data_IF_491230486459
#
_entry.id   IF_491230486459
#
_cell.length_a   1.000
_cell.length_b   1.000
_cell.length_c   1.000
_cell.angle_alpha   90.00
_cell.angle_beta   90.00
_cell.angle_gamma   90.00
#
_symmetry.space_group_name_H-M   'P 1'
#
loop_
_entity.id
_entity.type
_entity.pdbx_description
1 polymer ?
#
# COMPACT_ATOMS: atom_id res chain seq x y z
N UNK A 1 -39.65 30.09 8.31
CA UNK A 1 -38.97 28.82 8.23
C UNK A 1 -38.30 28.52 7.00
N UNK A 2 -38.55 29.41 6.31
CA UNK A 2 -37.11 28.56 5.15
C UNK A 2 -35.98 29.12 5.33
N UNK A 3 -35.89 30.54 5.40
CA UNK A 3 -34.29 31.09 5.74
C UNK A 3 -33.42 30.32 6.48
N UNK A 4 -33.98 29.39 7.82
CA UNK A 4 -33.43 28.76 8.76
C UNK A 4 -32.71 27.65 7.92
N UNK A 5 -33.67 26.70 6.99
CA UNK A 5 -33.19 26.35 6.08
C UNK A 5 -32.08 25.92 5.21
N UNK A 6 -32.61 27.77 4.84
CA UNK A 6 -31.43 28.03 3.38
C UNK A 6 -30.00 28.37 3.77
N UNK A 7 -30.23 29.13 5.19
CA UNK A 7 -28.40 29.01 6.07
C UNK A 7 -28.02 27.76 6.38
N UNK A 8 -28.93 26.69 7.07
CA UNK A 8 -28.21 25.38 7.41
C UNK A 8 -27.46 24.36 5.89
N UNK A 9 -28.74 25.31 4.98
CA UNK A 9 -27.83 24.19 3.59
C UNK A 9 -26.55 24.82 2.59
N UNK A 10 -26.41 25.98 3.20
CA UNK A 10 -25.48 27.05 2.29
C UNK A 10 -24.19 26.71 3.18
N UNK A 11 -24.52 26.30 4.85
CA UNK A 11 -23.32 25.73 5.64
C UNK A 11 -22.73 24.49 5.17
N UNK A 12 -23.85 23.63 5.23
CA UNK A 12 -23.22 22.41 4.47
C UNK A 12 -22.41 22.20 3.45
N UNK A 13 -23.13 22.81 2.45
CA UNK A 13 -21.88 23.03 1.05
C UNK A 13 -20.44 23.40 1.36
N UNK A 14 -20.28 24.65 1.87
CA UNK A 14 -19.06 25.05 2.41
C UNK A 14 -18.19 24.01 3.01
N UNK A 15 -18.52 22.95 3.48
CA UNK A 15 -17.91 22.32 4.56
C UNK A 15 -17.54 21.03 3.39
N UNK A 16 -18.08 20.90 2.51
CA UNK A 16 -17.45 19.73 1.20
C UNK A 16 -16.44 20.41 0.34
N UNK A 17 -16.60 21.62 0.25
CA UNK A 17 -15.11 22.49 -0.56
C UNK A 17 -14.41 22.15 -0.16
N UNK A 18 -14.15 21.83 1.49
CA UNK A 18 -12.56 21.41 1.72
C UNK A 18 -11.73 20.52 1.20
N UNK A 19 -12.07 19.98 0.71
CA UNK A 19 -11.33 18.76 0.37
C UNK A 19 -10.73 18.58 -1.11
N UNK A 20 -11.47 19.81 -1.75
CA UNK A 20 -11.22 19.68 -3.40
C UNK A 20 -9.96 20.73 -3.49
N UNK A 21 -10.15 22.01 -2.82
CA UNK A 21 -9.20 23.06 -2.61
C UNK A 21 -7.46 22.27 -2.33
N UNK A 22 -7.64 21.67 -1.86
CA UNK A 22 -5.70 21.26 -1.41
C UNK A 22 -4.98 20.11 -2.39
N UNK A 23 -6.30 19.98 -3.35
CA UNK A 23 -5.54 19.15 -4.32
C UNK A 23 -4.75 19.96 -5.74
N UNK A 24 -4.86 21.25 -5.73
CA UNK A 24 -5.07 22.31 -6.92
C UNK A 24 -3.73 22.88 -6.75
N UNK A 25 -3.15 23.10 -5.25
CA UNK A 25 -1.96 23.69 -4.64
C UNK A 25 -1.05 22.14 -5.06
N UNK A 26 -0.03 22.72 -6.18
CA UNK A 26 1.16 21.76 -6.64
C UNK A 26 2.56 21.70 -5.42
N UNK A 27 2.29 21.80 -4.49
CA UNK A 27 2.95 22.08 -3.40
C UNK A 27 3.31 20.88 -2.71
N UNK A 28 2.15 19.85 -2.20
CA UNK A 28 2.21 19.09 -1.38
C UNK A 28 2.68 17.61 -1.83
N UNK A 29 3.11 17.70 -3.10
CA UNK A 29 3.16 16.18 -3.94
C UNK A 29 4.92 16.52 -3.95
N UNK A 30 5.71 17.68 -4.31
CA UNK A 30 6.70 18.15 -4.07
C UNK A 30 7.70 17.82 -3.20
N UNK A 31 6.73 17.85 -1.85
CA UNK A 31 7.40 17.92 -0.97
C UNK A 31 7.67 16.43 -0.19
N UNK A 32 6.55 15.21 -0.31
CA UNK A 32 6.85 14.12 -0.46
C UNK A 32 7.71 13.36 -0.96
N UNK A 33 8.56 14.03 -2.48
CA UNK A 33 9.00 13.71 -3.76
C UNK A 33 10.33 13.90 -2.99
N UNK A 34 10.88 15.05 -2.45
CA UNK A 34 12.43 15.32 -2.14
C UNK A 34 12.56 14.66 -0.97
N UNK A 35 12.01 13.82 0.11
CA UNK A 35 12.45 12.75 0.84
C UNK A 35 12.66 11.68 0.69
N UNK A 36 11.90 11.13 -0.43
CA UNK A 36 11.90 9.14 -0.71
C UNK A 36 12.78 8.87 -1.28
N UNK A 37 13.78 8.01 -1.31
CA UNK A 37 15.14 7.92 -1.85
C UNK A 37 15.08 7.18 -3.13
N UNK A 38 14.11 7.10 -3.62
CA UNK A 38 13.68 6.50 -4.78
C UNK A 38 13.58 7.87 -5.78
N UNK A 39 14.21 7.53 -7.17
CA UNK A 39 13.92 8.72 -8.26
C UNK A 39 12.36 8.80 -8.10
N UNK A 40 12.14 10.21 -8.83
CA UNK A 40 10.29 10.04 -9.40
C UNK A 40 10.14 9.06 -10.00
N UNK A 41 11.10 8.80 -11.62
CA UNK A 41 11.07 7.80 -12.26
C UNK A 41 10.80 6.74 -11.60
N UNK A 42 11.70 6.17 -11.05
CA UNK A 42 11.35 4.43 -10.08
C UNK A 42 9.88 4.88 -9.23
N UNK A 43 9.30 5.95 -8.60
CA UNK A 43 7.80 5.95 -8.25
C UNK A 43 6.93 5.37 -9.30
N UNK A 44 7.13 6.41 -10.62
CA UNK A 44 6.52 6.07 -11.54
C UNK A 44 6.34 4.82 -12.26
N UNK A 45 7.54 4.40 -12.12
CA UNK A 45 7.39 2.78 -12.95
C UNK A 45 6.92 2.18 -11.96
N UNK A 46 7.02 2.13 -10.41
CA UNK A 46 6.32 1.33 -9.26
C UNK A 46 4.72 0.97 -9.73
N UNK A 47 4.48 2.47 -9.87
CA UNK A 47 2.96 2.83 -9.86
C UNK A 47 2.47 1.88 -11.36
N UNK A 48 2.86 2.01 -12.13
CA UNK A 48 2.49 1.36 -13.43
C UNK A 48 2.57 0.22 -13.25
N UNK A 49 3.86 -0.53 -13.13
CA UNK A 49 4.23 -2.44 -12.81
C UNK A 49 2.96 -2.41 -11.72
N UNK A 50 2.63 -1.89 -11.28
CA UNK A 50 1.28 -2.00 -10.06
C UNK A 50 -0.12 -2.14 -10.99
N UNK A 51 -0.26 -1.53 -11.90
CA UNK A 51 -1.29 -1.42 -12.57
C UNK A 51 -1.45 -2.42 -13.64
N UNK A 52 -0.14 -2.72 -14.43
CA UNK A 52 -0.13 -3.87 -15.27
C UNK A 52 -0.86 -5.10 -14.55
N UNK A 53 0.44 -5.55 -13.33
CA UNK A 53 -0.04 -6.20 -12.21
C UNK A 53 -1.29 -7.05 -12.19
N UNK A 54 -1.88 -6.08 -11.32
CA UNK A 54 -3.35 -6.00 -11.01
C UNK A 54 -4.49 -6.28 -12.13
N UNK A 55 -4.05 -5.70 -13.63
CA UNK A 55 -4.62 -6.23 -14.74
C UNK A 55 -4.42 -7.62 -15.14
N UNK A 56 -3.15 -7.78 -15.50
CA UNK A 56 -2.58 -9.26 -15.70
C UNK A 56 -3.18 -10.64 -14.75
N UNK A 57 -3.61 -10.47 -13.20
CA UNK A 57 -4.10 -10.91 -12.61
C UNK A 57 -5.24 -10.96 -12.79
N UNK A 58 -6.18 -9.84 -13.29
CA UNK A 58 -7.67 -10.15 -13.20
C UNK A 58 -7.98 -10.61 -14.19
N UNK A 59 -7.15 -10.71 -15.32
CA UNK A 59 -7.74 -10.92 -16.56
C UNK A 59 -6.92 -12.66 -17.09
N UNK A 60 -6.04 -13.01 -16.12
CA UNK A 60 -5.96 -14.48 -15.73
C UNK A 60 -7.07 -15.29 -15.38
N UNK A 61 -8.15 -16.09 -15.86
CA UNK A 61 -9.03 -16.61 -15.05
C UNK A 61 -8.77 -17.65 -14.28
N UNK A 62 -7.60 -18.41 -13.62
CA UNK A 62 -7.06 -18.78 -12.63
C UNK A 62 -6.69 -18.19 -11.40
N UNK A 63 -5.82 -16.96 -11.55
CA UNK A 63 -5.98 -16.03 -10.78
C UNK A 63 -7.05 -14.93 -10.42
N UNK A 64 -8.32 -14.97 -10.89
CA UNK A 64 -9.13 -14.03 -10.83
C UNK A 64 -10.03 -14.69 -9.96
N UNK A 65 -10.75 -15.95 -10.16
CA UNK A 65 -11.48 -16.32 -8.94
C UNK A 65 -11.15 -17.37 -8.51
N UNK A 66 -11.55 -16.91 -6.88
CA UNK A 66 -11.30 -17.97 -5.89
C UNK A 66 -10.18 -17.64 -5.32
N UNK A 67 -9.33 -16.25 -5.38
CA UNK A 67 -8.01 -15.59 -4.99
C UNK A 67 -8.43 -13.77 -4.87
N UNK A 68 -7.74 -13.56 -3.80
CA UNK A 68 -7.81 -11.74 -3.00
C UNK A 68 -6.45 -12.12 -3.26
N UNK A 69 -5.38 -11.44 -4.14
CA UNK A 69 -4.32 -11.21 -4.12
C UNK A 69 -3.93 -9.49 -4.36
N UNK A 70 -3.27 -9.12 -3.49
CA UNK A 70 -2.99 -7.59 -3.31
C UNK A 70 -1.65 -7.04 -3.88
N UNK A 71 -0.96 -6.56 -4.45
CA UNK A 71 0.17 -6.06 -5.41
C UNK A 71 0.53 -4.71 -5.01
N UNK A 72 1.36 -4.98 -4.78
CA UNK A 72 2.80 -3.36 -4.30
C UNK A 72 3.65 -3.37 -4.85
N UNK A 73 4.53 -2.63 -5.27
CA UNK A 73 5.81 -2.08 -6.05
C UNK A 73 6.20 -1.37 -4.67
N UNK A 74 7.55 -1.75 -4.57
CA UNK A 74 8.81 -0.35 -4.08
C UNK A 74 10.04 -0.68 -5.03
N UNK A 75 10.32 0.46 -5.46
CA UNK A 75 11.76 0.10 -6.44
C UNK A 75 11.99 -0.80 -7.20
N UNK A 76 10.73 -1.13 -8.10
CA UNK A 76 10.71 -2.69 -8.93
C UNK A 76 10.89 -4.08 -8.28
N UNK A 77 10.75 -3.82 -6.67
CA UNK A 77 9.98 -5.38 -6.13
C UNK A 77 9.22 -5.50 -5.78
N UNK A 78 8.59 -5.88 -6.25
CA UNK A 78 6.86 -6.28 -5.90
C UNK A 78 6.68 -7.79 -4.96
N UNK A 79 5.79 -6.94 -3.94
CA UNK A 79 5.18 -7.79 -3.01
C UNK A 79 3.91 -8.12 -3.13
N UNK A 80 3.40 -9.60 -3.39
CA UNK A 80 2.07 -10.18 -3.69
C UNK A 80 1.37 -10.34 -2.59
N UNK A 81 0.57 -10.58 -1.86
CA UNK A 81 -0.09 -10.69 -0.30
C UNK A 81 -1.46 -10.86 -0.31
N UNK A 82 -2.14 -11.62 0.26
CA UNK A 82 -3.34 -12.14 0.67
C UNK A 82 -3.48 -13.85 0.46
N UNK A 83 -4.53 -14.32 -0.36
CA UNK A 83 -5.07 -15.69 0.27
C UNK A 83 -5.52 -16.20 -1.66
N UNK A 84 -5.30 -17.38 -2.01
CA UNK A 84 -5.60 -18.28 -2.72
C UNK A 84 -6.19 -19.72 -2.24
N UNK A 85 -6.72 -20.18 -2.99
CA UNK A 85 -7.18 -21.65 -2.73
C UNK A 85 -6.39 -22.64 -3.17
N UNK A 86 -5.38 -22.02 -3.83
CA UNK A 86 -4.55 -23.75 -4.18
C UNK A 86 -2.91 -22.30 -4.68
N UNK A 87 -1.88 -23.85 -4.16
CA UNK A 87 -0.11 -23.45 -4.60
C UNK A 87 -0.17 -23.03 -5.96
N UNK A 88 -0.39 -23.77 -7.25
CA UNK A 88 -0.71 -23.61 -8.32
C UNK A 88 -0.71 -22.57 -8.50
N UNK A 89 -2.40 -21.56 -8.25
CA UNK A 89 -2.25 -20.05 -8.60
C UNK A 89 -1.61 -19.27 -7.98
N UNK A 90 -1.00 -19.19 -6.54
CA UNK A 90 0.08 -18.63 -5.76
C UNK A 90 1.30 -18.68 -6.71
N UNK A 91 1.90 -19.88 -7.42
CA UNK A 91 3.11 -20.01 -8.33
C UNK A 91 2.59 -19.04 -9.49
N UNK A 92 1.23 -19.25 -10.33
CA UNK A 92 0.53 -18.96 -11.59
C UNK A 92 0.94 -17.24 -11.46
N UNK A 93 0.47 -16.85 -10.16
CA UNK A 93 0.38 -15.72 -10.03
C UNK A 93 1.70 -14.85 -10.46
N UNK A 94 2.50 -15.18 -9.11
CA UNK A 94 4.19 -14.92 -9.51
C UNK A 94 4.91 -15.33 -10.28
N UNK A 95 4.48 -15.91 -11.59
CA UNK A 95 4.80 -16.40 -12.72
C UNK A 95 4.49 -14.96 -13.49
N UNK A 96 3.49 -14.42 -13.45
CA UNK A 96 2.23 -13.70 -14.60
C UNK A 96 3.28 -11.78 -14.34
N UNK A 97 3.49 -11.66 -12.54
CA UNK A 97 3.87 -10.56 -12.34
C UNK A 97 5.11 -10.29 -12.91
N UNK A 98 6.06 -11.32 -12.11
CA UNK A 98 7.62 -11.54 -12.65
C UNK A 98 8.15 -11.31 -14.35
N UNK A 99 7.13 -11.64 -15.49
CA UNK A 99 7.32 -11.18 -16.39
C UNK A 99 6.88 -10.22 -16.90
N UNK A 100 6.67 -8.98 -15.64
CA UNK A 100 6.38 -7.26 -16.50
C UNK A 100 7.63 -7.28 -16.64
N UNK A 101 7.85 -5.89 -17.46
CA UNK A 101 9.10 -5.05 -17.83
C UNK A 101 9.64 -4.02 -16.51
N UNK A 102 10.32 -4.24 -16.10
CA UNK A 102 10.66 -3.34 -14.92
C UNK A 102 10.71 -3.70 -13.58
N UNK A 103 9.96 -5.04 -13.31
CA UNK A 103 10.17 -5.82 -12.24
C UNK A 103 11.49 -6.88 -12.15
N UNK A 104 12.06 -6.46 -10.77
CA UNK A 104 13.40 -6.93 -10.39
C UNK A 104 13.34 -7.84 -9.79
N UNK A 105 12.61 -8.17 -9.23
CA UNK A 105 12.21 -9.16 -8.14
C UNK A 105 11.13 -9.42 -7.70
N UNK A 106 9.93 -10.74 -7.43
CA UNK A 106 9.03 -10.93 -6.58
C UNK A 106 9.14 -11.80 -5.28
N UNK A 107 8.31 -11.15 -4.15
CA UNK A 107 8.39 -11.45 -2.67
C UNK A 107 6.82 -12.13 -2.80
N UNK A 108 6.74 -13.76 -2.89
CA UNK A 108 5.58 -14.09 -2.96
C UNK A 108 4.76 -14.35 -1.42
N UNK A 109 4.45 -13.73 -0.88
CA UNK A 109 3.51 -14.05 0.59
C UNK A 109 2.24 -14.13 0.43
N UNK A 110 1.68 -14.29 -0.58
CA UNK A 110 0.38 -15.26 -0.78
C UNK A 110 0.45 -16.40 0.43
N UNK A 111 -0.66 -16.55 1.04
CA UNK A 111 -1.23 -17.65 1.94
C UNK A 111 -2.12 -18.27 1.04
N UNK A 112 -1.93 -19.84 1.42
CA UNK A 112 -3.32 -20.78 0.97
C UNK A 112 -4.39 -20.88 2.17
N UNK A 113 -5.14 -20.47 1.59
CA UNK A 113 -6.66 -20.26 2.42
C UNK A 113 -7.91 -19.55 2.03
N UNK A 114 -8.97 -19.08 2.63
CA UNK A 114 -9.44 -18.50 2.12
C UNK A 114 -9.68 -17.27 2.17
N UNK A 115 -10.55 -16.25 1.66
CA UNK A 115 -10.34 -14.90 1.27
C UNK A 115 -10.66 -14.17 3.01
N UNK A 116 -10.01 -13.25 3.35
CA UNK A 116 -9.92 -12.28 4.61
C UNK A 116 -11.22 -11.34 4.63
N UNK A 117 -12.01 -11.96 5.83
CA UNK A 117 -13.19 -10.80 6.09
C UNK A 117 -12.78 -9.47 5.98
N UNK A 118 -14.02 -8.59 6.40
CA UNK A 118 -13.77 -7.46 6.00
C UNK A 118 -13.28 -6.89 7.47
N UNK A 119 -13.69 -7.51 8.68
CA UNK A 119 -12.99 -7.46 9.92
C UNK A 119 -11.38 -7.15 10.13
N UNK A 120 -11.07 -7.97 9.90
CA UNK A 120 -9.64 -8.46 9.13
C UNK A 120 -8.84 -7.69 8.79
N UNK A 121 -9.22 -7.27 7.43
CA UNK A 121 -8.63 -5.91 6.62
C UNK A 121 -8.71 -4.84 7.43
N UNK A 122 -10.12 -4.31 8.57
CA UNK A 122 -10.75 -3.39 9.18
C UNK A 122 -8.91 -3.20 10.12
N UNK A 123 -8.82 -4.72 10.90
CA UNK A 123 -7.24 -4.33 11.78
C UNK A 123 -6.34 -4.54 11.16
N UNK A 124 -6.08 -5.30 10.35
CA UNK A 124 -4.78 -4.87 8.97
C UNK A 124 -4.62 -3.23 8.96
N UNK A 125 -5.64 -2.60 8.36
CA UNK A 125 -5.46 -1.20 8.37
C UNK A 125 -4.80 -0.39 9.39
N UNK A 126 -5.46 -1.00 10.70
CA UNK A 126 -5.31 -0.44 12.12
C UNK A 126 -3.93 -0.74 12.39
N UNK A 127 -2.96 -1.56 12.20
CA UNK A 127 -2.09 -2.35 12.40
C UNK A 127 -1.20 -1.50 11.50
N UNK A 128 -1.35 -0.83 10.34
CA UNK A 128 -0.48 -0.43 9.38
C UNK A 128 -0.58 0.96 9.73
N UNK A 129 -1.62 1.67 10.46
CA UNK A 129 -1.18 3.10 10.60
C UNK A 129 -0.21 3.17 11.90
N UNK A 130 -0.51 2.60 13.00
CA UNK A 130 0.52 2.45 14.25
C UNK A 130 1.26 2.00 13.73
N UNK A 131 2.14 1.22 13.15
CA UNK A 131 3.15 0.85 12.69
C UNK A 131 3.91 2.05 11.86
N UNK A 132 3.10 2.60 11.00
CA UNK A 132 3.66 4.10 9.93
C UNK A 132 3.76 4.74 11.20
N UNK A 133 2.89 5.55 12.19
CA UNK A 133 3.13 6.17 13.35
C UNK A 133 4.20 6.50 13.60
N UNK A 134 4.75 5.02 14.36
CA UNK A 134 5.63 4.73 15.44
C UNK A 134 7.00 4.95 14.15
N UNK A 135 6.93 4.44 13.34
CA UNK A 135 7.84 4.89 12.25
C UNK A 135 8.49 6.44 11.68
N UNK A 136 7.06 7.10 11.82
CA UNK A 136 7.49 8.23 11.45
C UNK A 136 7.99 9.27 12.57
N UNK A 137 7.95 8.75 14.02
CA UNK A 137 7.88 9.29 15.24
C UNK A 137 9.64 9.22 15.55
N UNK A 138 9.94 8.08 15.19
CA UNK A 138 11.31 7.60 15.72
C UNK A 138 12.04 8.15 14.86
N UNK A 139 13.50 8.81 15.28
CA UNK A 139 14.64 9.79 14.87
C UNK A 139 15.63 9.00 14.16
N UNK A 140 15.30 7.57 14.50
CA UNK A 140 16.54 6.75 13.56
C UNK A 140 16.85 6.06 12.26
N UNK A 141 15.05 5.91 12.43
CA UNK A 141 14.41 5.45 11.09
C UNK A 141 13.63 6.50 10.55
N UNK A 142 14.28 6.64 8.82
CA UNK A 142 13.71 7.37 7.83
C UNK A 142 11.97 6.80 7.59
N UNK A 143 11.02 6.98 8.48
CA UNK A 143 9.87 6.38 8.10
C UNK A 143 9.17 6.53 6.88
N UNK A 144 9.65 8.18 6.39
CA UNK A 144 8.85 8.24 5.35
C UNK A 144 9.30 7.08 3.69
N UNK A 145 10.30 6.78 4.18
CA UNK A 145 11.39 6.14 3.29
C UNK A 145 10.91 4.35 3.32
N UNK A 146 9.51 3.79 4.05
CA UNK A 146 9.41 2.64 4.54
C UNK A 146 7.63 2.91 3.97
N UNK A 147 7.97 2.04 3.24
CA UNK A 147 6.16 1.61 2.75
C UNK A 147 5.75 0.28 3.64
N UNK A 148 4.60 0.20 4.27
CA UNK A 148 4.32 -0.08 5.39
C UNK A 148 2.93 -1.41 4.82
N UNK A 149 3.04 -2.70 4.66
CA UNK A 149 1.75 -3.36 4.01
C UNK A 149 1.35 -4.39 5.19
N UNK A 150 -0.08 -4.18 5.73
CA UNK A 150 0.09 -5.20 6.38
C UNK A 150 -1.63 -6.37 5.83
N UNK A 151 -1.04 -7.83 6.03
CA UNK A 151 -2.33 -8.76 5.49
C UNK A 151 -2.27 -9.61 6.19
N UNK A 152 -3.49 -10.02 7.24
CA UNK A 152 -3.56 -11.17 8.24
C UNK A 152 -3.03 -10.65 9.30
N UNK A 153 -2.98 -9.71 9.96
CA UNK A 153 -2.24 -9.20 11.21
C UNK A 153 -0.43 -9.61 10.76
N UNK A 154 0.18 -9.63 9.49
CA UNK A 154 1.44 -9.74 9.09
C UNK A 154 1.92 -8.77 9.16
N UNK A 155 2.80 -7.87 9.28
CA UNK A 155 3.51 -6.84 8.90
C UNK A 155 4.47 -7.00 7.91
N UNK A 156 4.83 -6.02 6.56
CA UNK A 156 5.27 -6.51 5.39
C UNK A 156 6.11 -4.90 5.85
N UNK A 157 7.65 -4.49 5.42
CA UNK A 157 8.11 -3.53 5.45
C UNK A 157 8.82 -3.56 4.24
N UNK A 158 8.97 -2.58 3.21
CA UNK A 158 9.66 -1.92 1.85
C UNK A 158 10.18 -0.66 1.80
N UNK A 159 11.41 -0.54 1.91
CA UNK A 159 12.09 0.44 2.03
C UNK A 159 13.83 -0.06 1.16
N UNK A 160 14.15 1.27 0.89
CA UNK A 160 15.72 1.92 0.69
C UNK A 160 16.29 2.39 2.38
N UNK A 161 16.51 1.56 2.44
CA UNK A 161 17.33 2.10 4.15
C UNK A 161 18.74 1.15 4.25
N UNK A 162 19.29 1.52 5.60
CA UNK A 162 20.84 1.36 6.14
C UNK A 162 20.03 -0.12 6.94
N UNK A 163 21.10 -0.77 6.87
CA UNK A 163 20.91 -2.15 8.04
C UNK A 163 20.84 -1.77 9.32
N UNK A 164 21.08 -0.62 9.60
CA UNK A 164 20.45 -0.15 11.00
C UNK A 164 18.82 0.06 11.30
N UNK A 165 18.40 1.14 10.03
CA UNK A 165 17.48 1.60 10.19
C UNK A 165 16.19 0.58 9.47
N UNK A 166 16.73 -0.51 9.21
CA UNK A 166 15.58 -1.92 9.17
C UNK A 166 15.72 -2.94 10.24
N UNK A 167 17.07 -3.00 10.81
CA UNK A 167 16.72 -3.64 12.31
C UNK A 167 16.03 -2.71 13.14
N UNK A 168 16.25 -1.59 13.41
CA UNK A 168 15.16 -0.76 14.19
C UNK A 168 13.23 -0.60 13.48
N UNK A 169 13.39 -0.71 12.08
CA UNK A 169 12.47 -0.58 11.84
C UNK A 169 11.61 -2.08 12.04
N UNK A 170 11.82 -3.16 11.91
CA UNK A 170 11.76 -4.25 12.29
C UNK A 170 10.80 -4.63 13.79
N UNK A 171 11.94 -4.12 14.76
CA UNK A 171 11.81 -4.08 16.07
C UNK A 171 10.71 -3.04 16.40
N UNK A 172 10.60 -1.88 15.82
CA UNK A 172 8.97 -0.96 15.88
C UNK A 172 7.86 -1.69 15.66
N UNK A 173 8.68 -2.47 14.50
CA UNK A 173 6.99 -3.26 13.78
C UNK A 173 6.23 -4.28 15.27
N UNK A 174 7.61 -4.98 15.63
CA UNK A 174 7.57 -5.92 16.43
C UNK A 174 6.73 -6.22 17.72
N UNK A 175 6.75 -4.78 18.33
CA UNK A 175 5.85 -4.26 19.66
C UNK A 175 5.20 -3.10 19.29
N UNK A 176 4.11 -3.40 17.89
CA UNK A 176 2.97 -2.60 17.49
C UNK A 176 1.73 -3.66 18.47
N UNK A 177 1.05 -3.45 19.10
CA UNK A 177 -0.05 -4.24 19.70
C UNK A 177 -1.02 -3.61 18.73
#
# INVERSE_FOLDING_TARGET
>A
MNTLKLMCAAGILLVLQGCAAAVVAGGATAVTSANDRRTLGAQIDDKNVVLKAVRLLADDPATAEGSNINVTSYNGVLLLTGQTASENIRQQAQAVVGAIDGVRDVQNQIRLGNNTGMTTRTRDGWISTKVKTQLLADEQVSGLNIKVVTENAEVFLMGIVSEAEAAKAVDIARHVD
#
